data_IF_350072537442
#
_entry.id   IF_350072537442
#
_cell.length_a   1.000
_cell.length_b   1.000
_cell.length_c   1.000
_cell.angle_alpha   90.00
_cell.angle_beta   90.00
_cell.angle_gamma   90.00
#
_symmetry.space_group_name_H-M   'P 1'
#
loop_
_entity.id
_entity.type
_entity.pdbx_description
1 polymer ?
#
# COMPACT_ATOMS: atom_id res chain seq x y z
N UNK A 1 -11.50 -10.33 -1.33
CA UNK A 1 -11.28 -9.76 -2.46
C UNK A 1 -9.83 -8.89 -3.04
N UNK A 2 -9.72 -8.70 -4.14
CA UNK A 2 -8.11 -8.25 -4.25
C UNK A 2 -9.00 -6.50 -3.96
N UNK A 3 -7.97 -5.81 -3.14
CA UNK A 3 -7.57 -4.28 -2.98
C UNK A 3 -6.32 -3.90 -3.28
N UNK A 4 -6.81 -2.18 -3.91
CA UNK A 4 -5.76 -1.87 -4.66
C UNK A 4 -4.76 -0.42 -3.16
N UNK A 5 -3.45 -0.44 -3.29
CA UNK A 5 -2.88 0.48 -2.43
C UNK A 5 -2.03 1.32 -3.23
N UNK A 6 -2.38 2.35 -2.67
CA UNK A 6 -1.42 3.71 -2.90
C UNK A 6 -0.53 3.98 -1.30
N UNK A 7 0.60 4.26 -1.81
CA UNK A 7 1.84 5.09 -0.88
C UNK A 7 2.52 6.14 -1.75
N UNK A 8 2.42 7.36 -0.75
CA UNK A 8 3.28 8.51 -1.12
C UNK A 8 4.72 8.33 -0.75
N UNK A 9 5.54 7.96 -1.25
CA UNK A 9 7.48 8.43 -0.53
C UNK A 9 7.72 9.60 -0.89
N UNK A 10 8.89 10.42 -0.21
CA UNK A 10 9.14 11.82 -0.25
C UNK A 10 10.20 11.61 -1.30
N UNK A 11 10.69 12.29 -2.38
CA UNK A 11 11.39 12.70 -3.00
C UNK A 11 12.15 13.93 -3.27
N UNK A 12 13.34 14.37 -3.48
CA UNK A 12 14.03 15.22 -3.62
C UNK A 12 13.65 16.65 -4.72
N UNK A 13 12.26 16.11 -5.32
CA UNK A 13 11.34 17.18 -5.60
C UNK A 13 10.33 17.68 -5.47
N UNK A 14 9.70 16.51 -4.56
CA UNK A 14 8.59 16.32 -3.56
C UNK A 14 8.01 15.07 -3.25
N UNK A 15 7.13 14.40 -3.63
CA UNK A 15 6.51 13.19 -3.74
C UNK A 15 6.73 12.11 -4.56
N UNK A 16 6.47 11.18 -4.47
CA UNK A 16 6.12 10.11 -5.10
C UNK A 16 5.10 9.03 -5.33
N UNK A 17 4.28 8.82 -6.46
CA UNK A 17 3.24 8.03 -5.78
C UNK A 17 3.64 6.34 -6.48
N UNK A 18 3.44 5.45 -5.48
CA UNK A 18 3.68 3.95 -5.63
C UNK A 18 2.09 2.80 -5.53
N UNK A 19 1.76 2.65 -6.79
CA UNK A 19 0.00 1.78 -6.94
C UNK A 19 1.06 0.35 -6.59
N UNK A 20 0.34 -0.47 -5.89
CA UNK A 20 0.46 -1.78 -5.52
C UNK A 20 -1.04 -2.05 -6.04
N UNK A 21 -0.86 -3.48 -6.75
CA UNK A 21 -2.40 -3.85 -7.38
C UNK A 21 -2.46 -5.32 -6.60
N UNK A 22 -3.81 -5.67 -6.34
CA UNK A 22 -4.12 -7.28 -5.94
C UNK A 22 -3.42 -7.32 -4.41
N UNK A 23 -3.63 -6.34 -3.34
CA UNK A 23 -2.82 -6.46 -2.38
C UNK A 23 -3.66 -7.46 -1.19
N UNK A 24 -2.94 -7.73 -0.31
CA UNK A 24 -3.83 -9.32 0.35
C UNK A 24 -2.99 -8.64 1.51
N UNK A 25 -3.18 -9.58 2.80
CA UNK A 25 -2.45 -9.43 4.28
C UNK A 25 -2.12 -7.96 4.23
N UNK A 26 -2.89 -6.89 4.11
CA UNK A 26 -2.44 -5.45 4.46
C UNK A 26 -2.30 -5.78 6.34
N UNK A 27 -1.49 -5.02 6.80
CA UNK A 27 -1.50 -4.80 8.16
C UNK A 27 -0.53 -3.37 8.13
N UNK A 28 -1.72 -2.55 9.25
CA UNK A 28 -1.09 -1.44 9.80
C UNK A 28 -0.40 -1.49 10.87
N UNK A 29 0.65 -1.58 11.09
CA UNK A 29 1.29 -1.21 12.64
C UNK A 29 1.68 0.15 12.91
N UNK A 30 2.10 0.74 14.45
CA UNK A 30 2.38 2.17 15.11
C UNK A 30 3.44 2.32 13.45
N UNK A 31 4.79 1.67 13.55
CA UNK A 31 6.36 1.98 13.05
C UNK A 31 5.97 1.73 11.52
N UNK A 32 5.16 0.89 11.03
CA UNK A 32 5.69 -0.52 9.69
C UNK A 32 4.19 -0.04 9.32
N UNK A 33 3.54 -0.35 7.74
CA UNK A 33 2.84 -1.19 7.01
C UNK A 33 3.57 -2.42 6.33
N UNK A 34 3.05 -3.33 6.40
CA UNK A 34 3.37 -4.87 5.37
C UNK A 34 1.97 -4.95 4.82
N UNK A 35 1.98 -5.45 3.74
CA UNK A 35 1.32 -6.09 2.81
C UNK A 35 1.83 -7.18 2.24
N UNK A 36 1.37 -8.08 1.45
CA UNK A 36 1.92 -8.74 -0.41
C UNK A 36 1.22 -8.23 -0.92
N UNK A 37 1.57 -8.35 -2.15
CA UNK A 37 0.80 -7.70 -3.54
C UNK A 37 2.18 -8.96 -4.89
N UNK A 38 0.46 -8.67 -5.80
CA UNK A 38 1.27 -9.26 -6.89
C UNK A 38 1.76 -8.42 -8.16
N UNK A 39 3.13 -8.40 -8.47
CA UNK A 39 4.23 -7.66 -9.18
C UNK A 39 3.45 -7.70 -10.75
N UNK A 40 3.25 -6.67 -11.15
CA UNK A 40 2.23 -6.34 -12.30
C UNK A 40 3.34 -7.11 -13.87
N UNK A 41 4.83 -6.18 -13.33
CA UNK A 41 5.56 -6.85 -14.56
C UNK A 41 6.44 -7.83 -14.46
N UNK A 42 6.52 -8.46 -13.42
CA UNK A 42 7.39 -9.46 -13.31
C UNK A 42 5.82 -11.00 -12.63
N UNK A 43 4.90 -11.19 -12.43
CA UNK A 43 4.17 -11.86 -12.02
C UNK A 43 4.13 -12.45 -10.70
N UNK A 44 5.49 -12.18 -10.37
CA UNK A 44 5.70 -12.33 -9.08
C UNK A 44 4.73 -11.73 -8.13
N UNK A 45 4.81 -12.84 -6.54
CA UNK A 45 4.68 -12.71 -5.62
C UNK A 45 5.08 -12.35 -4.48
N UNK A 46 4.90 -10.83 -3.92
CA UNK A 46 6.09 -10.58 -3.21
C UNK A 46 5.54 -10.40 -1.51
N UNK A 47 6.33 -10.17 -0.83
CA UNK A 47 5.55 -9.00 0.83
C UNK A 47 6.77 -7.77 0.78
N UNK A 48 5.72 -7.06 0.70
CA UNK A 48 6.31 -5.12 0.52
C UNK A 48 6.04 -4.72 2.52
N UNK A 49 6.93 -4.63 3.09
CA UNK A 49 7.12 -3.76 4.21
C UNK A 49 7.49 -2.09 3.98
N UNK A 50 7.09 -1.15 4.32
CA UNK A 50 7.53 0.73 4.83
C UNK A 50 7.60 0.70 5.99
N UNK A 51 8.45 1.21 6.94
CA UNK A 51 8.59 2.12 7.77
C UNK A 51 7.66 2.83 7.44
N UNK A 52 6.89 3.93 8.56
CA UNK A 52 5.88 4.79 8.23
C UNK A 52 5.89 6.25 8.29
N UNK A 53 7.58 6.01 9.01
CA UNK A 53 8.44 7.46 9.22
C UNK A 53 8.74 8.02 7.70
N UNK A 54 8.69 6.52 6.83
CA UNK A 54 10.18 6.42 5.73
C UNK A 54 8.75 7.12 4.79
N UNK A 55 7.33 7.34 4.63
CA UNK A 55 6.14 7.13 3.73
C UNK A 55 5.76 8.52 4.17
N UNK A 56 4.96 9.67 3.46
CA UNK A 56 3.98 10.48 3.51
C UNK A 56 2.55 9.99 3.67
N UNK A 57 1.91 9.09 3.58
CA UNK A 57 0.95 8.33 3.85
C UNK A 57 0.47 6.90 2.86
N UNK A 58 -0.62 6.43 2.93
CA UNK A 58 -1.14 5.44 1.93
C UNK A 58 -2.45 5.25 2.23
N UNK A 59 -3.17 4.91 1.25
CA UNK A 59 -4.83 4.52 1.43
C UNK A 59 -4.93 3.51 0.66
N UNK A 60 -5.35 2.88 0.81
CA UNK A 60 -5.75 1.22 1.01
C UNK A 60 -7.64 1.43 0.21
N UNK A 61 -7.56 0.92 -1.27
CA UNK A 61 -8.91 1.11 -1.41
C UNK A 61 -9.78 -0.24 -0.22
N UNK A 62 -11.28 1.14 -0.20
CA UNK A 62 -12.63 0.29 0.45
C UNK A 62 -13.27 0.13 -0.37
N UNK A 63 -13.87 -1.37 -0.56
CA UNK A 63 -15.02 -1.05 -1.10
C UNK A 63 -16.43 -0.31 -0.59
N UNK A 64 -17.05 0.43 -1.87
CA UNK A 64 -18.42 1.32 -1.76
C UNK A 64 -19.14 0.64 -0.75
N UNK A 65 -19.74 0.67 0.58
CA UNK A 65 -20.32 0.25 1.60
C UNK A 65 -19.44 0.04 2.52
N UNK A 66 -18.25 0.44 3.02
CA UNK A 66 -17.83 0.17 4.48
C UNK A 66 -17.67 1.76 5.10
N UNK A 67 -18.79 2.68 4.82
CA UNK A 67 -19.35 3.60 5.78
C UNK A 67 -19.95 3.35 7.05
N UNK A 68 -18.59 3.30 8.72
CA UNK A 68 -19.40 2.35 9.26
C UNK A 68 -20.40 2.65 10.02
N UNK A 69 -21.43 1.71 10.15
CA UNK A 69 -22.49 1.69 11.52
C UNK A 69 -21.62 1.86 12.92
#
# INVERSE_FOLDING_TARGET
>A
MKKDLIIWVPTAKGADTMKFENVTEFRGFETIIQFEYDGVSTSKHRRAAFERSKILGYALEKEAGDDGN
#
